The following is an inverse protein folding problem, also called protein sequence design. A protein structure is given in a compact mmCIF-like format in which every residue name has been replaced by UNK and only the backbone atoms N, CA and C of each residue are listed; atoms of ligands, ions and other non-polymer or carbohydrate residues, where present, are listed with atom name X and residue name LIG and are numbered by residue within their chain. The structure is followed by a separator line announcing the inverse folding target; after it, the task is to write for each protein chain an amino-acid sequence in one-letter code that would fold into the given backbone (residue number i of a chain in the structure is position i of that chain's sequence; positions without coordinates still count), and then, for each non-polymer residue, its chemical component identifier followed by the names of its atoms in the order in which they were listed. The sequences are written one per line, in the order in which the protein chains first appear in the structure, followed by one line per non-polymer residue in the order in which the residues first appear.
data_IF_734679853706
#
_entry.id   IF_734679853706
#
_cell.length_a   1.000
_cell.length_b   1.000
_cell.length_c   1.000
_cell.angle_alpha   90.00
_cell.angle_beta   90.00
_cell.angle_gamma   90.00
#
_symmetry.space_group_name_H-M   'P 1'
#
loop_
_entity.id
_entity.type
_entity.pdbx_description
1 polymer ?
#
# COMPACT_ATOMS: atom_id res chain seq x y z
N UNK A 1 36.86 8.43 22.50
CA UNK A 1 35.69 8.17 23.52
C UNK A 1 34.73 9.07 22.61
N UNK A 2 33.47 8.54 22.20
CA UNK A 2 32.22 8.77 21.02
C UNK A 2 31.53 9.54 22.07
N UNK A 3 31.58 10.86 21.77
CA UNK A 3 30.76 12.16 22.43
C UNK A 3 28.93 11.84 21.92
N UNK A 4 28.70 10.78 21.65
CA UNK A 4 27.17 10.82 21.63
C UNK A 4 26.30 9.35 22.77
N UNK A 5 25.82 9.68 23.88
CA UNK A 5 25.15 8.66 24.43
C UNK A 5 23.44 8.36 23.54
N UNK A 6 23.11 8.11 22.82
CA UNK A 6 22.00 8.31 22.16
C UNK A 6 21.57 7.25 20.81
N UNK A 7 22.52 7.28 20.07
CA UNK A 7 22.53 6.32 18.82
C UNK A 7 23.09 5.39 19.02
N UNK A 8 22.84 3.90 19.53
CA UNK A 8 23.62 2.83 19.25
C UNK A 8 23.15 2.47 17.37
N UNK A 9 24.14 2.11 16.69
CA UNK A 9 23.74 2.18 15.04
C UNK A 9 22.93 0.68 15.28
N UNK A 10 22.96 -0.23 15.86
CA UNK A 10 22.12 -1.50 15.48
C UNK A 10 20.69 -0.80 15.85
N UNK A 11 19.99 0.30 16.72
CA UNK A 11 18.44 0.67 16.59
C UNK A 11 17.79 0.85 15.78
N UNK A 12 18.69 1.79 14.89
CA UNK A 12 18.45 2.07 13.23
C UNK A 12 18.28 0.88 12.15
N UNK A 13 19.83 0.41 12.22
CA UNK A 13 19.58 -1.06 11.55
C UNK A 13 18.49 -1.74 11.45
N UNK A 14 18.23 -2.04 13.18
CA UNK A 14 17.10 -3.03 13.28
C UNK A 14 15.41 -2.22 12.84
N UNK A 15 15.68 -1.05 12.82
CA UNK A 15 13.90 -0.61 11.96
C UNK A 15 14.08 -0.82 10.67
N UNK A 16 15.29 -0.88 10.02
CA UNK A 16 15.27 -0.59 9.03
C UNK A 16 15.43 -2.06 7.90
N UNK A 17 15.78 -2.73 8.60
CA UNK A 17 15.75 -4.70 7.95
C UNK A 17 15.00 -5.61 8.94
N UNK A 18 14.44 -5.05 10.22
CA UNK A 18 13.40 -5.48 10.95
C UNK A 18 14.23 -6.50 11.82
N UNK A 19 13.16 -7.09 12.52
CA UNK A 19 13.97 -8.54 13.26
C UNK A 19 12.64 -9.77 13.33
N UNK A 20 12.45 -10.41 13.13
CA UNK A 20 11.67 -11.55 13.22
C UNK A 20 11.76 -12.34 14.47
N UNK A 21 12.55 -12.77 14.99
CA UNK A 21 13.25 -13.25 16.51
C UNK A 21 12.82 -12.50 17.08
N UNK A 22 12.91 -10.70 17.16
CA UNK A 22 11.88 -9.97 18.28
C UNK A 22 10.67 -10.15 18.22
N UNK A 23 9.75 -10.74 17.66
CA UNK A 23 8.32 -10.36 17.38
C UNK A 23 7.67 -10.95 18.50
N UNK A 24 6.98 -10.62 19.10
CA UNK A 24 5.96 -10.71 20.73
C UNK A 24 4.81 -11.32 19.89
N UNK A 25 4.41 -11.78 21.01
CA UNK A 25 3.21 -12.83 20.82
C UNK A 25 2.35 -11.01 20.68
N UNK A 26 2.21 -10.38 21.23
CA UNK A 26 1.38 -9.08 21.38
C UNK A 26 1.77 -8.31 20.16
N UNK A 27 2.36 -8.32 19.78
CA UNK A 27 2.74 -7.71 18.35
C UNK A 27 1.81 -8.55 17.28
N UNK A 28 2.04 -9.97 17.52
CA UNK A 28 1.33 -10.87 16.24
C UNK A 28 -0.61 -10.27 16.34
N UNK A 29 -1.19 -10.61 17.88
CA UNK A 29 -2.59 -10.69 18.16
C UNK A 29 -2.68 -8.95 17.64
N UNK A 30 -2.05 -8.02 18.40
CA UNK A 30 -2.28 -6.36 17.60
C UNK A 30 -2.29 -6.44 16.06
N UNK A 31 -1.60 -7.05 15.07
CA UNK A 31 -1.61 -7.21 14.02
C UNK A 31 -2.76 -8.04 13.64
N UNK A 32 -3.07 -9.12 14.40
CA UNK A 32 -4.90 -9.90 14.15
C UNK A 32 -5.52 -8.81 14.28
N UNK A 33 -5.97 -8.77 15.49
CA UNK A 33 -6.94 -7.70 15.54
C UNK A 33 -7.05 -6.64 14.59
N UNK A 34 -5.86 -6.14 14.28
CA UNK A 34 -6.17 -4.90 13.48
C UNK A 34 -6.75 -5.54 11.70
N UNK A 35 -6.49 -6.72 11.48
CA UNK A 35 -6.27 -7.04 10.34
C UNK A 35 -7.87 -7.31 10.55
N UNK A 36 -8.45 -7.93 11.52
CA UNK A 36 -10.19 -8.59 11.74
C UNK A 36 -10.90 -6.90 12.05
N UNK A 37 -10.38 -5.76 12.48
CA UNK A 37 -11.04 -4.20 12.28
C UNK A 37 -11.34 -3.77 10.90
N UNK A 38 -10.48 -3.66 10.28
CA UNK A 38 -9.88 -4.01 8.64
C UNK A 38 -10.67 -4.65 7.63
N UNK A 39 -11.12 -6.01 8.44
CA UNK A 39 -11.28 -6.58 7.20
C UNK A 39 -12.92 -6.79 7.84
N UNK A 40 -13.31 -6.42 8.89
CA UNK A 40 -14.81 -5.64 9.40
C UNK A 40 -15.55 -4.78 8.78
N UNK A 41 -14.79 -3.54 8.76
CA UNK A 41 -14.73 -2.14 8.26
C UNK A 41 -14.84 -2.24 6.75
N UNK A 42 -14.42 -2.80 6.07
CA UNK A 42 -14.47 -2.91 4.76
C UNK A 42 -15.35 -3.85 4.09
N UNK A 43 -15.71 -5.12 5.20
CA UNK A 43 -17.25 -5.77 4.52
C UNK A 43 -18.32 -4.92 4.89
N UNK A 44 -18.51 -4.04 5.91
CA UNK A 44 -19.59 -3.32 5.97
C UNK A 44 -19.67 -1.73 5.35
N UNK A 45 -18.59 -1.58 5.13
CA UNK A 45 -18.40 -0.19 4.39
C UNK A 45 -18.08 -0.35 2.74
N UNK A 46 -17.96 -1.57 2.49
CA UNK A 46 -17.71 -2.00 1.08
C UNK A 46 -17.73 -0.77 -0.38
N UNK A 47 -19.28 -0.35 -0.31
CA UNK A 47 -20.12 0.09 -1.21
C UNK A 47 -19.62 1.50 -1.21
N UNK A 48 -19.47 2.11 0.14
CA UNK A 48 -18.80 3.69 0.15
C UNK A 48 -17.01 3.89 0.07
N UNK A 49 -16.59 2.98 0.66
CA UNK A 49 -15.22 2.51 -0.33
C UNK A 49 -14.85 2.53 -1.28
N UNK A 50 -15.71 1.94 -2.42
CA UNK A 50 -15.63 1.38 -3.87
C UNK A 50 -16.10 2.76 -4.58
N UNK A 51 -17.49 3.36 -3.83
CA UNK A 51 -17.68 4.87 -4.38
C UNK A 51 -16.55 6.00 -4.44
N UNK A 52 -16.06 6.27 -3.24
CA UNK A 52 -14.85 6.88 -3.45
C UNK A 52 -13.89 6.65 -3.96
N UNK A 53 -13.77 5.18 -4.22
CA UNK A 53 -12.32 5.03 -4.78
C UNK A 53 -12.36 5.06 -6.34
N UNK A 54 -13.89 5.07 -7.19
CA UNK A 54 -14.25 5.62 -8.41
C UNK A 54 -14.10 7.02 -8.97
N UNK A 55 -15.20 7.49 -7.90
CA UNK A 55 -15.24 8.76 -8.16
C UNK A 55 -15.55 9.83 -6.53
N UNK A 56 -14.71 10.58 -6.30
CA UNK A 56 -15.12 11.31 -4.85
C UNK A 56 -16.28 12.30 -5.05
N UNK A 57 -16.97 13.19 -6.35
CA UNK A 57 -17.58 13.76 -6.44
C UNK A 57 -18.69 13.38 -6.20
N UNK A 58 -19.04 12.25 -7.60
CA UNK A 58 -19.66 11.40 -7.33
C UNK A 58 -20.58 10.76 -5.93
N UNK A 59 -19.25 10.57 -5.16
CA UNK A 59 -19.55 9.96 -4.09
C UNK A 59 -20.47 10.89 -3.23
N UNK A 60 -19.38 11.87 -3.12
CA UNK A 60 -20.07 13.55 -1.90
C UNK A 60 -21.97 13.86 -2.76
N UNK A 61 -21.88 13.51 -4.02
CA UNK A 61 -23.40 13.97 -4.67
C UNK A 61 -24.57 12.95 -4.32
N UNK A 62 -24.16 11.77 -3.62
CA UNK A 62 -24.66 10.74 -2.87
C UNK A 62 -24.67 10.83 -1.59
N UNK A 63 -24.46 11.98 -0.74
CA UNK A 63 -24.64 12.16 0.49
C UNK A 63 -23.44 11.13 1.37
N UNK A 64 -22.61 10.51 0.59
CA UNK A 64 -21.44 9.93 1.55
C UNK A 64 -20.42 10.70 2.33
N UNK A 65 -19.94 10.78 3.37
CA UNK A 65 -18.86 12.07 4.08
C UNK A 65 -17.65 11.55 3.68
N UNK A 66 -17.30 11.46 2.26
CA UNK A 66 -15.92 11.35 1.69
C UNK A 66 -14.95 11.93 2.55
N UNK A 67 -14.56 12.92 3.43
CA UNK A 67 -13.51 13.05 3.94
C UNK A 67 -13.79 12.05 5.31
N UNK A 68 -14.57 11.34 5.58
CA UNK A 68 -14.07 10.76 6.63
C UNK A 68 -13.69 9.63 6.47
N UNK A 69 -14.55 8.99 5.55
CA UNK A 69 -13.84 7.83 4.56
C UNK A 69 -12.48 7.37 4.47
N UNK A 70 -12.23 8.71 3.91
CA UNK A 70 -10.77 8.99 3.57
C UNK A 70 -9.73 9.04 4.89
N UNK A 71 -10.15 9.81 5.74
CA UNK A 71 -9.35 9.95 6.83
C UNK A 71 -9.16 9.00 7.62
N UNK A 72 -10.56 7.71 8.10
CA UNK A 72 -10.50 6.67 8.36
C UNK A 72 -9.90 5.35 7.61
N UNK A 73 -9.75 5.62 6.47
CA UNK A 73 -8.95 4.54 5.36
C UNK A 73 -7.50 4.94 5.75
N UNK A 74 -6.88 6.34 5.49
CA UNK A 74 -5.56 6.90 6.28
C UNK A 74 -5.05 6.52 7.42
N UNK A 75 -5.92 6.87 8.18
CA UNK A 75 -5.85 6.12 9.57
C UNK A 75 -5.66 5.12 9.75
N UNK A 76 -6.65 3.53 9.07
CA UNK A 76 -5.80 2.63 9.11
C UNK A 76 -4.98 1.57 8.52
N UNK A 77 -4.37 2.40 7.11
CA UNK A 77 -3.40 2.13 6.88
C UNK A 77 -1.94 2.67 7.06
N UNK A 78 -2.28 3.57 7.65
CA UNK A 78 -0.90 4.29 8.96
C UNK A 78 -0.32 2.95 9.84
N UNK A 79 -2.15 2.99 10.71
CA UNK A 79 -1.27 1.76 11.68
C UNK A 79 -0.71 1.19 11.64
N UNK A 80 -1.82 0.57 10.02
CA UNK A 80 -1.13 -1.05 9.81
C UNK A 80 0.71 -0.91 9.06
N UNK A 81 0.81 0.05 8.72
CA UNK A 81 2.50 0.49 8.09
C UNK A 81 3.51 0.48 9.65
N UNK A 82 2.91 1.05 11.09
CA UNK A 82 3.31 1.57 12.07
C UNK A 82 3.67 -0.36 12.83
N UNK A 83 2.51 -1.10 12.67
CA UNK A 83 2.55 -2.48 13.23
C UNK A 83 3.42 -3.24 12.44
N UNK A 84 3.72 -3.39 10.99
CA UNK A 84 4.22 -3.40 10.51
C UNK A 84 6.09 -3.23 10.05
N UNK A 85 6.15 -2.04 10.50
CA UNK A 85 7.63 -1.76 10.27
C UNK A 85 8.51 -3.03 11.66
N UNK A 86 7.57 -2.81 12.54
CA UNK A 86 8.10 -4.01 13.65
C UNK A 86 8.87 -5.32 13.33
N UNK A 87 7.93 -5.53 12.39
CA UNK A 87 8.50 -7.24 11.69
C UNK A 87 8.58 -7.22 10.54
N UNK A 88 8.46 -6.59 9.50
CA UNK A 88 9.30 -6.55 8.07
C UNK A 88 10.62 -5.54 8.04
N UNK A 89 10.48 -4.81 8.89
CA UNK A 89 11.29 -3.43 8.59
C UNK A 89 10.80 -2.22 7.37
N UNK A 90 11.37 -1.08 7.59
CA UNK A 90 11.17 -0.07 6.32
C UNK A 90 11.51 -0.75 5.05
N UNK A 91 12.85 -1.00 5.07
CA UNK A 91 13.08 -1.60 3.76
C UNK A 91 12.61 -2.60 3.07
N UNK A 92 12.06 -3.37 4.11
CA UNK A 92 10.78 -4.98 2.96
C UNK A 92 9.57 -4.20 2.81
N UNK A 93 8.75 -3.25 3.82
CA UNK A 93 7.99 -2.80 3.58
C UNK A 93 7.61 -1.91 2.26
N UNK A 94 8.80 -0.94 1.89
CA UNK A 94 8.78 -0.40 0.69
C UNK A 94 8.97 -1.08 -0.43
N UNK A 95 9.44 -2.32 -0.18
CA UNK A 95 9.22 -3.11 -1.68
C UNK A 95 8.40 -3.38 -1.30
N UNK A 96 7.27 -4.42 -0.72
CA UNK A 96 6.21 -5.15 -0.71
C UNK A 96 5.24 -3.61 -1.22
N UNK A 97 5.15 -2.73 -0.88
CA UNK A 97 4.19 -1.60 -1.53
C UNK A 97 4.20 -1.34 -2.78
N UNK A 98 5.72 -1.83 -3.26
CA UNK A 98 5.75 -1.51 -4.60
C UNK A 98 5.69 -2.56 -5.88
N UNK A 99 5.84 -3.55 -5.03
CA UNK A 99 5.70 -5.10 -5.94
C UNK A 99 3.83 -4.78 -6.64
N UNK A 100 2.32 -4.47 -6.03
CA UNK A 100 1.13 -4.52 -6.82
C UNK A 100 1.52 -3.48 -7.86
N UNK A 101 2.24 -2.31 -7.92
CA UNK A 101 2.27 -1.44 -8.74
C UNK A 101 2.97 -1.96 -9.75
N UNK A 102 3.85 -2.41 -9.59
CA UNK A 102 5.24 -3.37 -10.30
C UNK A 102 3.88 -4.08 -11.68
N UNK A 103 3.55 -5.20 -10.51
CA UNK A 103 2.47 -6.41 -11.51
C UNK A 103 1.60 -5.16 -12.18
N UNK A 104 0.50 -4.41 -11.92
CA UNK A 104 -0.18 -3.79 -12.38
C UNK A 104 0.53 -3.51 -13.51
N UNK A 105 1.62 -2.87 -13.69
CA UNK A 105 2.15 -2.12 -14.43
C UNK A 105 2.75 -2.99 -15.86
N UNK A 106 3.29 -3.93 -14.89
CA UNK A 106 3.47 -5.57 -16.11
C UNK A 106 3.01 -5.90 -16.76
N UNK A 107 1.27 -6.28 -16.21
CA UNK A 107 -0.20 -6.57 -16.71
C UNK A 107 -0.60 -5.75 -17.53
N UNK A 108 -0.24 -4.52 -17.19
CA UNK A 108 -1.00 -3.23 -18.57
C UNK A 108 -0.07 -3.33 -19.72
N UNK A 109 -0.09 -4.27 -20.55
CA UNK A 109 0.22 -4.42 -21.75
C UNK A 109 1.63 -3.07 -22.34
N UNK A 110 2.43 -3.61 -22.50
CA UNK A 110 3.81 -2.96 -23.00
C UNK A 110 3.31 -2.03 -24.23
N UNK A 111 3.21 -0.81 -24.42
CA UNK A 111 2.60 -0.28 -25.65
C UNK A 111 3.36 -0.41 -26.82
N UNK A 112 4.60 -1.24 -26.55
CA UNK A 112 5.62 -1.10 -27.51
C UNK A 112 4.97 -2.47 -28.50
N UNK A 113 4.47 -3.51 -27.97
CA UNK A 113 3.31 -4.45 -28.87
C UNK A 113 2.35 -4.13 -29.66
N UNK A 114 1.38 -2.98 -29.06
CA UNK A 114 0.54 -1.93 -30.08
C UNK A 114 0.95 -1.18 -30.70
N UNK A 115 2.08 -0.52 -30.80
CA UNK A 115 2.90 -0.17 -31.88
C UNK A 115 3.62 -0.61 -32.99
N UNK A 116 4.50 -1.74 -32.55
CA UNK A 116 4.85 -3.17 -33.20
C UNK A 116 3.69 -3.97 -34.44
N UNK A 117 2.24 -3.95 -33.97
CA UNK A 117 1.66 -4.62 -34.59
C UNK A 117 0.51 -3.12 -35.26
N UNK A 118 0.75 -2.25 -35.19
CA UNK A 118 0.26 -1.01 -36.00
C UNK A 118 0.58 -1.33 -37.20
N UNK A 119 -0.27 -1.40 -38.24
CA UNK A 119 0.06 -1.83 -39.80
C UNK A 119 0.76 -0.70 -40.46
N UNK A 120 1.99 -1.01 -40.49
CA UNK A 120 2.80 -0.34 -41.54
C UNK A 120 2.80 -0.39 -42.91
N UNK A 121 2.42 0.67 -42.78
CA UNK A 121 1.89 1.49 -44.43
C UNK A 121 2.12 0.77 -45.68
N UNK A 122 0.83 0.43 -46.49
CA UNK A 122 0.79 0.06 -47.55
C UNK A 122 1.47 0.84 -48.38
N UNK A 123 2.47 0.79 -49.39
CA UNK A 123 3.07 1.43 -50.39
C UNK A 123 1.28 2.17 -51.23
N UNK A 124 1.74 3.36 -51.33
CA UNK A 124 0.33 3.43 -52.69
C UNK A 124 0.84 2.83 -53.97
N UNK A 125 0.20 2.36 -54.74
CA UNK A 125 0.85 2.35 -56.06
C UNK A 125 0.28 3.40 -56.81
N UNK A 126 1.17 3.78 -57.36
CA UNK A 126 1.17 4.89 -58.76
C UNK A 126 1.09 4.80 -59.83
#
# INVERSE_FOLDING_TARGET
MSLRPGYTSGDLSAYLFGSIVTVTRGDVTALALLTLVILAGALLWLRPIMYVAFDRDFARSRGIPTRVVSYLMAALVAATIVLSIRIMGIVLLISLLTIPVTVVNAFSRDYRTIAATGPRGTPSPA
#
